data_IF_507630197724
#
_entry.id   IF_507630197724
#
_cell.length_a   1.000
_cell.length_b   1.000
_cell.length_c   1.000
_cell.angle_alpha   90.00
_cell.angle_beta   90.00
_cell.angle_gamma   90.00
#
_symmetry.space_group_name_H-M   'P 1'
#
loop_
_entity.id
_entity.type
_entity.pdbx_description
1 polymer ?
#
# COMPACT_ATOMS: atom_id res chain seq x y z
N UNK A 1 12.18 -37.00 -59.59
CA UNK A 1 11.57 -37.25 -58.07
C UNK A 1 10.24 -35.99 -57.73
N UNK A 2 9.31 -35.69 -58.79
CA UNK A 2 8.53 -34.97 -58.43
C UNK A 2 7.44 -34.94 -57.61
N UNK A 3 7.62 -34.43 -56.09
CA UNK A 3 6.41 -34.59 -54.79
C UNK A 3 5.29 -33.71 -55.31
N UNK A 4 4.48 -34.19 -55.90
CA UNK A 4 3.04 -33.81 -54.96
C UNK A 4 3.13 -33.70 -54.20
N UNK A 5 2.42 -32.28 -53.65
CA UNK A 5 1.96 -31.80 -52.09
C UNK A 5 0.85 -31.39 -52.61
N UNK A 6 -0.32 -32.27 -51.43
CA UNK A 6 -1.48 -32.21 -51.79
C UNK A 6 -2.08 -31.10 -50.12
N UNK A 7 -2.89 -30.29 -50.88
CA UNK A 7 -3.38 -29.34 -50.27
C UNK A 7 -4.68 -30.18 -49.19
N UNK A 8 -4.17 -29.81 -47.56
CA UNK A 8 -5.15 -29.97 -47.00
C UNK A 8 -5.72 -28.81 -45.79
N UNK A 9 -6.90 -28.13 -46.49
CA UNK A 9 -7.63 -27.32 -45.67
C UNK A 9 -8.34 -27.83 -44.51
N UNK A 10 -7.54 -27.26 -44.04
CA UNK A 10 -8.52 -27.09 -42.39
C UNK A 10 -9.13 -26.40 -42.23
N UNK A 11 -10.70 -26.25 -42.49
CA UNK A 11 -11.54 -25.22 -42.17
C UNK A 11 -11.93 -25.61 -40.64
N UNK A 12 -11.32 -24.45 -39.62
CA UNK A 12 -11.55 -24.83 -38.15
C UNK A 12 -11.98 -23.43 -37.55
N UNK A 13 -12.99 -23.18 -37.64
CA UNK A 13 -13.90 -22.26 -36.52
C UNK A 13 -13.12 -21.41 -36.11
N UNK A 14 -13.28 -19.59 -36.75
CA UNK A 14 -13.45 -18.54 -35.55
C UNK A 14 -13.90 -18.70 -34.15
N UNK A 15 -13.13 -18.82 -33.44
CA UNK A 15 -13.57 -18.71 -31.97
C UNK A 15 -12.82 -17.81 -31.59
N UNK A 16 -13.30 -16.25 -31.49
CA UNK A 16 -12.98 -15.31 -30.83
C UNK A 16 -12.01 -15.49 -29.78
N UNK A 17 -10.98 -16.07 -29.57
CA UNK A 17 -10.34 -15.67 -28.67
C UNK A 17 -10.17 -14.08 -27.73
N UNK A 18 -11.45 -13.79 -26.96
CA UNK A 18 -10.64 -12.49 -26.48
C UNK A 18 -9.98 -13.10 -25.75
N UNK A 19 -8.45 -12.39 -26.02
CA UNK A 19 -7.39 -12.54 -25.01
C UNK A 19 -7.45 -11.75 -23.67
N UNK A 20 -8.14 -12.19 -22.85
CA UNK A 20 -7.26 -11.82 -21.36
C UNK A 20 -6.18 -11.17 -21.15
N UNK A 21 -6.44 -9.94 -20.99
CA UNK A 21 -4.71 -9.44 -20.86
C UNK A 21 -4.29 -9.72 -19.44
N UNK A 22 -3.30 -10.19 -19.80
CA UNK A 22 -2.37 -11.14 -18.67
C UNK A 22 -2.04 -10.54 -17.67
N UNK A 23 -3.05 -9.24 -17.10
CA UNK A 23 -2.74 -8.22 -16.09
C UNK A 23 -4.08 -8.30 -15.28
N UNK A 24 -5.17 -9.30 -15.47
CA UNK A 24 -6.50 -9.15 -14.69
C UNK A 24 -6.18 -10.33 -13.79
N UNK A 25 -5.45 -10.10 -12.62
CA UNK A 25 -5.30 -11.75 -11.19
C UNK A 25 -6.48 -12.47 -11.35
N UNK A 26 -7.10 -13.66 -11.54
CA UNK A 26 -8.11 -14.29 -11.04
C UNK A 26 -8.17 -14.25 -10.15
N UNK A 27 -9.59 -13.77 -9.85
CA UNK A 27 -9.78 -13.15 -8.18
C UNK A 27 -9.54 -14.49 -7.35
N UNK A 28 -10.07 -16.13 -7.92
CA UNK A 28 -9.99 -17.10 -7.28
C UNK A 28 -8.66 -17.55 -6.45
N UNK A 29 -7.42 -16.89 -7.22
CA UNK A 29 -6.31 -17.46 -7.36
C UNK A 29 -5.33 -16.92 -6.00
N UNK A 30 -6.19 -15.38 -5.82
CA UNK A 30 -5.65 -14.67 -5.24
C UNK A 30 -5.99 -15.26 -3.60
N UNK A 31 -7.35 -15.71 -3.59
CA UNK A 31 -7.53 -16.57 -2.50
C UNK A 31 -7.12 -17.62 -1.80
N UNK A 32 -6.45 -17.91 -2.80
CA UNK A 32 -5.92 -19.48 -2.79
C UNK A 32 -4.18 -19.45 -2.32
N UNK A 33 -3.65 -18.36 -2.61
CA UNK A 33 -2.35 -17.83 -2.07
C UNK A 33 -2.58 -17.05 -0.67
N UNK A 34 -3.43 -16.46 -0.48
CA UNK A 34 -3.52 -15.88 0.84
C UNK A 34 -3.28 -16.38 2.15
N UNK A 35 -3.57 -17.81 1.59
CA UNK A 35 -3.66 -18.27 3.52
C UNK A 35 -2.28 -19.54 3.51
N UNK A 36 -1.23 -18.81 3.29
CA UNK A 36 0.04 -19.77 3.20
C UNK A 36 1.24 -18.81 3.45
N UNK A 37 1.36 -17.50 3.66
CA UNK A 37 2.56 -16.87 4.32
C UNK A 37 1.98 -16.32 4.69
N UNK A 38 1.46 -16.27 6.03
CA UNK A 38 1.26 -15.13 7.54
C UNK A 38 2.71 -14.85 7.47
N UNK A 39 3.65 -14.08 6.91
CA UNK A 39 4.43 -13.27 7.49
C UNK A 39 4.61 -12.97 8.93
N UNK A 40 5.11 -13.54 9.84
CA UNK A 40 5.31 -13.53 11.43
C UNK A 40 6.09 -12.04 11.01
N UNK A 41 5.75 -11.16 11.63
CA UNK A 41 6.76 -10.00 11.64
C UNK A 41 7.20 -10.30 13.12
N UNK A 42 8.45 -10.51 13.06
CA UNK A 42 8.94 -10.52 13.90
C UNK A 42 9.70 -9.61 15.30
N UNK A 43 9.91 -8.62 14.79
CA UNK A 43 9.89 -7.25 15.15
C UNK A 43 8.97 -6.41 16.03
N UNK A 44 9.23 -6.11 16.79
CA UNK A 44 7.92 -5.45 17.95
C UNK A 44 8.09 -3.76 17.85
N UNK A 45 7.32 -3.31 17.36
CA UNK A 45 7.62 -1.81 17.16
C UNK A 45 6.50 -1.03 18.08
N UNK A 46 6.03 -2.16 18.85
CA UNK A 46 4.84 -1.35 19.88
C UNK A 46 5.59 -0.52 20.77
N UNK A 47 4.77 0.52 20.76
CA UNK A 47 5.38 1.39 22.24
C UNK A 47 5.02 2.94 21.72
N UNK A 48 5.21 3.85 22.84
CA UNK A 48 5.13 5.18 22.71
C UNK A 48 6.27 5.99 22.00
N UNK A 49 6.35 6.47 21.33
CA UNK A 49 7.73 7.32 20.16
C UNK A 49 7.67 8.45 20.30
N UNK A 50 8.88 9.21 20.20
CA UNK A 50 9.14 10.59 20.61
C UNK A 50 10.53 10.88 19.83
N UNK A 51 10.35 12.09 19.00
CA UNK A 51 11.09 12.10 17.72
C UNK A 51 10.75 13.39 17.09
N UNK A 52 11.73 13.45 15.75
CA UNK A 52 11.47 14.80 14.28
C UNK A 52 11.87 13.84 13.47
N UNK A 53 11.07 14.79 12.55
CA UNK A 53 11.43 15.01 11.17
C UNK A 53 12.37 15.72 10.68
N UNK A 54 12.89 15.36 9.13
CA UNK A 54 13.73 16.70 8.35
C UNK A 54 12.69 18.05 8.22
N UNK A 55 13.04 19.08 8.81
CA UNK A 55 12.43 20.46 8.53
C UNK A 55 11.29 20.85 9.77
N UNK A 56 11.18 19.72 10.36
CA UNK A 56 10.52 20.09 11.59
C UNK A 56 11.37 20.89 12.48
N UNK A 57 10.71 22.46 13.26
CA UNK A 57 11.15 22.97 14.78
C UNK A 57 10.75 22.24 15.82
N UNK A 58 9.92 21.23 16.02
CA UNK A 58 9.54 20.53 17.36
C UNK A 58 9.34 19.10 16.88
N UNK A 59 9.20 18.18 18.21
CA UNK A 59 9.38 16.96 18.46
C UNK A 59 7.77 16.53 18.27
N UNK A 60 7.61 15.47 17.67
CA UNK A 60 6.46 15.02 17.51
C UNK A 60 6.78 13.55 18.24
N UNK A 61 4.97 13.06 18.83
CA UNK A 61 5.02 11.97 19.29
C UNK A 61 3.72 11.19 19.24
N UNK A 62 3.38 9.99 19.04
CA UNK A 62 2.52 8.91 18.51
C UNK A 62 3.15 7.73 19.14
N UNK A 63 1.79 6.91 18.75
CA UNK A 63 1.94 5.63 19.62
C UNK A 63 1.37 4.49 18.56
N UNK A 64 2.72 3.18 18.91
CA UNK A 64 2.40 1.95 17.56
C UNK A 64 1.89 1.04 18.59
N UNK A 65 0.40 1.00 18.42
CA UNK A 65 0.34 -0.48 18.79
C UNK A 65 0.00 -1.95 17.95
N UNK A 66 1.32 -3.04 17.95
CA UNK A 66 0.96 -4.02 17.27
C UNK A 66 0.17 -5.46 17.94
N UNK A 67 -0.79 -5.99 16.73
CA UNK A 67 -1.20 -7.05 17.29
C UNK A 67 -0.56 -8.14 16.32
N UNK A 68 -0.97 -9.33 16.36
CA UNK A 68 -0.68 -10.55 15.54
C UNK A 68 -0.98 -10.47 14.21
N UNK A 69 -1.85 -9.27 14.08
CA UNK A 69 -2.39 -9.31 12.60
C UNK A 69 -3.16 -7.98 12.17
N UNK A 70 -2.47 -7.05 12.77
CA UNK A 70 -2.51 -5.43 12.24
C UNK A 70 -1.19 -4.49 13.31
N UNK A 71 -1.08 -3.55 12.82
CA UNK A 71 -0.61 -1.96 13.26
C UNK A 71 -1.29 -0.85 13.32
N UNK A 72 -1.40 -0.71 14.07
CA UNK A 72 -1.98 1.50 14.29
C UNK A 72 -1.25 2.02 14.36
N UNK A 73 -1.19 3.24 13.84
CA UNK A 73 -0.48 4.08 14.17
C UNK A 73 -1.71 5.18 14.82
N UNK A 74 -1.18 5.79 16.01
CA UNK A 74 -1.96 6.96 17.35
C UNK A 74 -1.23 8.02 16.69
N UNK A 75 -1.78 9.53 16.60
CA UNK A 75 -1.76 10.51 16.18
C UNK A 75 -2.38 11.42 16.79
N UNK A 76 -2.74 11.53 18.49
CA UNK A 76 -3.94 12.76 19.18
C UNK A 76 -4.87 11.86 19.35
N UNK A 77 -6.03 12.17 18.19
CA UNK A 77 -7.42 11.74 18.45
C UNK A 77 -7.54 10.44 17.38
N UNK A 78 -6.63 10.67 16.15
CA UNK A 78 -6.54 9.84 15.32
C UNK A 78 -5.70 8.14 15.27
N UNK A 79 -6.51 7.52 14.47
CA UNK A 79 -6.20 5.73 14.11
C UNK A 79 -5.85 5.30 12.87
N UNK A 80 -4.72 5.22 12.17
CA UNK A 80 -4.44 4.58 11.53
C UNK A 80 -4.30 2.98 11.61
N UNK A 81 -4.98 2.04 11.14
CA UNK A 81 -4.75 0.89 11.15
C UNK A 81 -4.49 0.30 9.78
N UNK A 82 -3.60 -0.23 10.00
CA UNK A 82 -2.81 -1.47 8.99
C UNK A 82 -3.22 -2.86 8.97
N UNK A 83 -3.71 -3.65 8.30
CA UNK A 83 -3.70 -5.85 8.51
C UNK A 83 -2.74 -5.40 7.58
N UNK A 84 -1.76 -7.04 8.57
CA UNK A 84 -1.06 -7.50 7.99
C UNK A 84 -1.45 -8.56 6.77
N UNK A 85 -0.67 -8.68 5.76
CA UNK A 85 -1.46 -9.54 4.55
C UNK A 85 -2.75 -9.12 4.27
N UNK A 86 -3.31 -8.25 4.88
CA UNK A 86 -4.59 -7.62 4.17
C UNK A 86 -4.94 -6.24 3.39
N UNK A 87 -5.88 -5.89 3.24
CA UNK A 87 -6.13 -4.65 3.16
C UNK A 87 -6.78 -4.00 4.06
N UNK A 88 -6.79 -3.01 4.72
CA UNK A 88 -8.01 -2.10 5.31
C UNK A 88 -8.68 -0.99 4.64
N UNK A 89 -9.60 -0.71 4.70
CA UNK A 89 -10.55 0.19 3.73
C UNK A 89 -11.50 1.13 4.43
N UNK A 90 -11.30 2.32 4.61
CA UNK A 90 -12.54 3.26 4.52
C UNK A 90 -13.14 3.81 3.65
N UNK A 91 -14.24 3.80 3.59
CA UNK A 91 -15.11 5.14 2.74
C UNK A 91 -16.11 5.87 4.01
N UNK A 92 -15.68 7.19 3.23
CA UNK A 92 -16.35 8.47 3.95
C UNK A 92 -16.88 8.99 3.05
N UNK A 93 -18.38 9.44 3.05
CA UNK A 93 -19.49 10.19 2.54
C UNK A 93 -19.35 11.85 2.77
N UNK A 94 -18.92 12.66 2.08
CA UNK A 94 -19.08 14.15 2.21
C UNK A 94 -19.85 14.85 1.04
N UNK A 95 -20.42 16.18 1.40
CA UNK A 95 -21.91 16.36 1.01
C UNK A 95 -21.67 16.15 -0.66
N UNK A 96 -20.32 16.15 -1.17
CA UNK A 96 -20.50 15.95 -2.68
C UNK A 96 -19.35 15.29 -3.28
N UNK A 97 -18.80 14.95 -2.11
CA UNK A 97 -17.42 13.48 -2.78
C UNK A 97 -17.44 12.29 -1.64
N UNK A 98 -16.97 11.13 -2.75
CA UNK A 98 -16.71 10.21 -2.32
C UNK A 98 -15.53 10.05 -2.09
N UNK A 99 -15.10 9.53 -0.81
CA UNK A 99 -13.48 9.62 -0.49
C UNK A 99 -13.38 7.88 -0.10
N UNK A 100 -12.79 7.43 -0.54
CA UNK A 100 -12.02 5.42 -0.41
C UNK A 100 -10.53 5.56 -0.21
N UNK A 101 -10.04 4.85 0.89
CA UNK A 101 -8.83 4.79 1.77
C UNK A 101 -8.90 3.44 1.58
N UNK A 102 -7.27 3.38 1.18
CA UNK A 102 -6.90 1.63 1.17
C UNK A 102 -5.39 2.05 2.26
N UNK A 103 -5.23 0.49 3.38
CA UNK A 103 -4.32 0.82 3.82
C UNK A 103 -3.60 -0.48 3.25
N UNK A 104 -2.28 -0.83 3.52
CA UNK A 104 -1.80 -2.21 3.04
C UNK A 104 -0.74 -2.30 4.07
N UNK A 105 -0.10 -3.31 5.12
CA UNK A 105 1.43 -3.35 5.40
C UNK A 105 1.85 -4.67 4.81
N UNK A 106 3.16 -4.52 4.28
CA UNK A 106 4.34 -5.60 4.12
C UNK A 106 5.20 -5.73 4.67
N UNK A 107 5.86 -6.81 5.17
CA UNK A 107 7.07 -6.88 5.99
C UNK A 107 7.97 -7.57 5.04
N UNK A 108 8.95 -6.72 5.09
CA UNK A 108 10.73 -7.25 4.05
C UNK A 108 11.33 -7.37 5.03
N UNK A 109 11.61 -9.07 5.13
CA UNK A 109 12.53 -9.25 5.58
C UNK A 109 13.71 -9.81 5.64
N UNK A 110 14.30 -9.07 4.23
CA UNK A 110 15.41 -8.44 4.08
C UNK A 110 16.19 -7.42 4.67
N UNK A 111 15.35 -6.16 4.71
CA UNK A 111 15.63 -4.74 5.22
C UNK A 111 15.13 -4.92 6.55
N UNK A 112 14.74 -5.84 7.37
CA UNK A 112 14.16 -5.89 8.47
C UNK A 112 13.24 -4.57 8.69
N UNK A 113 12.74 -4.48 7.78
CA UNK A 113 11.26 -3.24 7.71
C UNK A 113 9.89 -3.53 7.27
N UNK A 114 9.42 -2.51 8.09
CA UNK A 114 7.65 -2.88 7.34
C UNK A 114 7.42 -1.91 6.64
N UNK A 115 6.67 -1.88 5.50
CA UNK A 115 6.42 -0.98 4.57
C UNK A 115 4.87 -0.61 4.70
N UNK A 116 4.29 0.20 5.16
CA UNK A 116 2.94 0.76 5.19
C UNK A 116 2.80 1.93 4.17
N UNK A 117 1.91 1.47 3.15
CA UNK A 117 1.27 1.84 1.61
C UNK A 117 -0.47 2.27 2.20
N UNK A 118 -0.54 3.70 1.86
CA UNK A 118 -1.65 4.45 2.17
C UNK A 118 -2.09 4.90 0.54
N UNK A 119 -3.39 4.58 -0.16
CA UNK A 119 -3.59 4.98 -1.14
C UNK A 119 -5.12 6.04 -0.92
N UNK A 120 -5.12 7.27 -0.91
CA UNK A 120 -6.31 7.99 -0.52
C UNK A 120 -7.05 8.07 -2.38
N UNK A 121 -8.60 8.28 -2.18
CA UNK A 121 -8.59 8.69 -3.91
C UNK A 121 -10.22 9.26 -3.44
N UNK A 122 -10.56 10.45 -4.05
CA UNK A 122 -11.55 11.18 -3.79
C UNK A 122 -12.01 11.98 -5.42
N UNK A 123 -13.84 11.43 -5.20
CA UNK A 123 -14.39 11.74 -6.70
C UNK A 123 -15.26 12.92 -6.15
N UNK A 124 -15.72 13.77 -7.06
CA UNK A 124 -16.46 14.81 -7.16
C UNK A 124 -17.22 14.72 -9.08
N UNK A 125 -18.23 15.13 -9.37
CA UNK A 125 -18.68 15.80 -10.50
C UNK A 125 -17.90 16.24 -11.58
N UNK A 126 -16.33 17.60 -10.86
CA UNK A 126 -15.98 18.11 -11.48
C UNK A 126 -14.20 17.88 -11.01
N UNK A 127 -13.90 16.88 -9.89
CA UNK A 127 -12.61 17.45 -9.19
C UNK A 127 -12.25 15.62 -8.82
N UNK A 128 -10.63 15.23 -8.82
CA UNK A 128 -10.66 14.04 -8.86
C UNK A 128 -9.32 14.14 -7.78
N UNK A 129 -8.68 13.75 -6.80
CA UNK A 129 -7.43 13.67 -5.82
C UNK A 129 -7.60 11.97 -5.75
N UNK A 130 -6.16 12.15 -5.50
CA UNK A 130 -5.60 10.46 -5.72
C UNK A 130 -3.97 11.10 -4.88
N UNK A 131 -3.77 10.10 -3.33
CA UNK A 131 -2.97 10.71 -3.04
C UNK A 131 -2.71 9.32 -2.51
N UNK A 132 -1.15 9.22 -2.76
CA UNK A 132 -0.26 7.74 -2.63
C UNK A 132 0.97 8.02 -1.79
N UNK A 133 0.91 7.11 -0.55
CA UNK A 133 1.85 7.67 1.14
C UNK A 133 2.30 5.48 0.57
N UNK A 134 3.69 6.30 1.14
CA UNK A 134 4.52 4.95 1.89
C UNK A 134 5.36 5.48 2.83
N UNK A 135 4.99 4.50 3.75
CA UNK A 135 6.24 4.65 5.04
C UNK A 135 7.04 3.48 5.23
N UNK A 136 7.89 3.59 5.42
CA UNK A 136 8.82 2.42 5.72
C UNK A 136 9.55 2.63 6.60
N UNK A 137 8.98 1.41 8.03
CA UNK A 137 9.81 1.44 9.51
C UNK A 137 10.70 0.49 9.19
N UNK A 138 12.09 1.05 10.20
CA UNK A 138 13.32 0.27 10.24
C UNK A 138 13.39 0.91 12.08
N UNK A 139 13.78 -0.57 12.43
CA UNK A 139 14.03 -0.09 14.03
C UNK A 139 15.39 -1.31 14.33
N UNK A 140 15.90 0.03 15.08
CA UNK A 140 17.66 -0.67 15.54
C UNK A 140 17.75 -0.15 16.77
N UNK A 141 18.09 -0.40 17.57
CA UNK A 141 18.21 -0.63 18.87
C UNK A 141 17.89 0.64 19.67
N UNK A 142 16.18 -0.01 19.61
CA UNK A 142 14.87 1.17 20.51
C UNK A 142 15.30 2.65 19.74
N UNK A 143 15.69 2.57 17.95
CA UNK A 143 14.98 3.76 17.63
C UNK A 143 14.30 3.69 16.49
N UNK A 144 13.47 4.34 16.31
CA UNK A 144 12.76 3.98 14.83
C UNK A 144 12.85 4.90 13.78
N UNK A 145 13.27 4.63 12.97
CA UNK A 145 13.49 5.22 11.92
C UNK A 145 12.52 5.30 10.51
N UNK A 146 11.89 6.40 10.26
CA UNK A 146 10.79 6.73 9.39
C UNK A 146 11.24 6.74 7.93
N UNK A 147 10.69 6.54 6.94
CA UNK A 147 10.92 7.48 5.49
C UNK A 147 9.40 6.92 4.94
N UNK A 148 9.14 8.37 4.92
CA UNK A 148 8.00 8.50 4.02
C UNK A 148 8.69 9.02 2.16
N UNK A 149 7.71 8.38 1.45
CA UNK A 149 7.78 8.98 0.30
C UNK A 149 6.16 9.36 -0.04
N UNK A 150 5.63 10.59 -0.51
CA UNK A 150 4.35 10.80 -1.39
C UNK A 150 4.21 11.27 -2.18
N UNK A 151 3.40 10.85 -2.54
CA UNK A 151 2.59 11.42 -4.27
C UNK A 151 1.73 11.77 -4.31
N UNK A 152 1.06 13.20 -4.55
CA UNK A 152 -0.81 13.57 -4.83
C UNK A 152 -0.62 14.29 -6.10
N UNK A 153 -2.05 14.08 -6.56
CA UNK A 153 -2.30 14.29 -7.89
C UNK A 153 -4.25 14.85 -7.53
N UNK A 154 -4.05 16.38 -7.80
CA UNK A 154 -5.51 17.06 -7.73
C UNK A 154 -5.94 17.45 -9.33
N UNK A 155 -7.19 17.51 -9.03
CA UNK A 155 -7.99 17.94 -10.54
C UNK A 155 -7.02 18.62 -11.08
N UNK A 156 -6.53 18.27 -12.71
CA UNK A 156 -6.11 19.20 -13.80
C UNK A 156 -4.55 18.53 -14.41
N UNK A 157 -4.18 17.41 -13.40
CA UNK A 157 -2.45 16.63 -13.81
C UNK A 157 -1.65 17.78 -13.59
N UNK A 158 -1.41 18.84 -13.91
CA UNK A 158 -0.18 20.01 -13.65
C UNK A 158 -0.11 20.51 -12.14
N UNK A 159 -0.64 19.14 -11.08
CA UNK A 159 -0.34 19.88 -9.67
C UNK A 159 -0.05 18.59 -8.94
N UNK A 160 0.98 17.72 -9.72
CA UNK A 160 2.21 16.94 -9.37
C UNK A 160 2.97 16.88 -8.14
N UNK A 161 2.25 16.61 -6.79
CA UNK A 161 3.23 17.05 -5.27
C UNK A 161 3.78 15.70 -5.18
N UNK A 162 5.26 16.04 -5.39
CA UNK A 162 5.71 14.56 -4.56
C UNK A 162 7.04 15.05 -3.57
N UNK A 163 7.11 14.15 -2.15
CA UNK A 163 7.48 14.64 -0.87
C UNK A 163 8.24 13.43 -0.73
N UNK A 164 9.36 14.23 0.12
CA UNK A 164 10.45 12.63 1.24
C UNK A 164 10.50 13.23 2.17
N UNK A 165 10.49 12.64 3.21
CA UNK A 165 10.21 12.75 4.65
C UNK A 165 10.90 12.01 5.37
N UNK A 166 11.67 11.97 6.19
CA UNK A 166 12.73 11.00 7.05
C UNK A 166 12.98 11.30 8.30
N UNK A 167 12.62 10.81 9.41
CA UNK A 167 11.78 11.10 10.48
C UNK A 167 13.25 10.41 11.70
N UNK A 168 13.37 10.70 12.78
CA UNK A 168 14.27 9.56 13.52
C UNK A 168 13.47 9.93 15.17
N UNK A 169 12.29 8.64 15.69
CA UNK A 169 12.03 8.36 17.27
C UNK A 169 12.67 7.53 17.76
N UNK A 170 12.78 8.28 19.33
CA UNK A 170 13.21 6.79 20.18
C UNK A 170 11.65 6.63 21.12
N UNK A 171 11.95 5.50 21.64
CA UNK A 171 10.98 4.77 22.48
C UNK A 171 10.91 5.32 23.57
N UNK A 172 9.76 5.84 24.46
CA UNK A 172 9.33 6.18 25.32
C UNK A 172 9.36 4.87 26.55
N UNK A 173 9.87 5.06 27.44
CA UNK A 173 10.07 3.60 28.47
C UNK A 173 8.70 3.64 29.39
#
# INVERSE_FOLDING_TARGET
MKKSIALVVVLGCSMSVFAKPSFIPDYNTVKKNQLLNKSVIEVDFSGKWIGRCDGDANSNSFTIQQTADSLSLIFDNEKLKFMFNGVSSNDRLNLDMVYQEKYIADWDGQSQSLKLKMMHWGHSYNSFELALSQLTLNLNNNRLFIQNTHHALFSGFEDFQSGKLNCVYERMG
#
